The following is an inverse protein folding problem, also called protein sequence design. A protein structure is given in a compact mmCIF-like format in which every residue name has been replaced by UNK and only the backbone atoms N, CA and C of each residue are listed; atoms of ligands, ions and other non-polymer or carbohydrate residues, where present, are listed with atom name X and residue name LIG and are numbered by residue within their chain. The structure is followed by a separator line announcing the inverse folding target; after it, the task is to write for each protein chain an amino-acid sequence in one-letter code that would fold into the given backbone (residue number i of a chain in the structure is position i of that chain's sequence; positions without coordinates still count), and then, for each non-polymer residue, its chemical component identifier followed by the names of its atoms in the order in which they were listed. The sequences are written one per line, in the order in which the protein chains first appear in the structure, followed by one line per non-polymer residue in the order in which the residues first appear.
data_IF_306050526311
#
_entry.id   IF_306050526311
#
_cell.length_a   1.000
_cell.length_b   1.000
_cell.length_c   1.000
_cell.angle_alpha   90.00
_cell.angle_beta   90.00
_cell.angle_gamma   90.00
#
_symmetry.space_group_name_H-M   'P 1'
#
loop_
_entity.id
_entity.type
_entity.pdbx_description
1 polymer ?
#
# COMPACT_ATOMS: atom_id res chain seq x y z
N UNK A 1 6.58 -12.99 15.06
CA UNK A 1 4.96 -13.48 14.21
C UNK A 1 5.29 -12.35 13.02
N UNK A 2 4.91 -12.28 11.67
CA UNK A 2 4.67 -11.46 10.70
C UNK A 2 3.09 -11.94 10.25
N UNK A 3 2.60 -10.63 9.56
CA UNK A 3 1.64 -10.09 9.15
C UNK A 3 1.95 -9.36 7.96
N UNK A 4 0.65 -9.06 6.96
CA UNK A 4 0.82 -8.04 6.15
C UNK A 4 0.27 -7.02 6.61
N UNK A 5 0.58 -5.81 6.30
CA UNK A 5 -0.27 -4.54 6.61
C UNK A 5 0.15 -3.31 5.40
N UNK A 6 -0.79 -2.17 5.42
CA UNK A 6 0.11 -1.12 4.82
C UNK A 6 1.45 -0.83 4.22
N UNK A 7 2.19 -0.50 3.94
CA UNK A 7 3.61 0.00 3.83
C UNK A 7 3.61 1.63 4.25
N UNK A 8 2.55 2.29 4.22
CA UNK A 8 2.76 3.52 4.77
C UNK A 8 2.74 3.69 6.54
N UNK A 9 1.70 2.70 6.71
CA UNK A 9 1.78 2.88 8.01
C UNK A 9 3.46 2.91 8.95
N UNK A 10 4.46 2.57 8.63
CA UNK A 10 6.04 2.23 9.01
C UNK A 10 6.83 3.43 7.88
N UNK A 11 6.22 4.04 7.13
CA UNK A 11 7.03 4.82 6.24
C UNK A 11 7.94 4.01 5.24
N UNK A 12 7.39 2.83 5.00
CA UNK A 12 8.27 1.95 3.85
C UNK A 12 7.70 2.27 2.78
N UNK A 13 7.17 3.22 2.27
CA UNK A 13 6.85 3.43 0.76
C UNK A 13 7.43 5.12 0.43
N UNK A 14 8.18 4.90 -0.23
CA UNK A 14 8.96 5.76 -1.21
C UNK A 14 8.25 6.98 -1.68
N UNK A 15 8.52 8.10 -1.94
CA UNK A 15 7.41 9.01 -2.88
C UNK A 15 6.16 9.70 -1.70
N UNK A 16 5.87 8.70 -0.40
CA UNK A 16 4.50 9.01 -0.25
C UNK A 16 5.07 10.59 0.82
N UNK A 17 3.94 10.70 1.76
CA UNK A 17 4.36 11.72 2.60
C UNK A 17 4.80 10.79 3.97
N UNK A 18 5.42 11.70 4.72
CA UNK A 18 5.97 11.07 6.40
C UNK A 18 4.68 10.45 7.35
N UNK A 19 4.32 9.64 7.71
CA UNK A 19 3.24 9.92 8.27
C UNK A 19 3.00 10.69 9.83
N UNK A 20 4.00 10.61 10.78
CA UNK A 20 4.36 11.54 11.81
C UNK A 20 4.20 12.88 11.31
N UNK A 21 4.87 14.03 10.05
CA UNK A 21 4.58 14.78 9.41
C UNK A 21 3.10 15.52 9.61
N UNK A 22 2.49 14.58 8.84
CA UNK A 22 0.62 14.75 8.59
C UNK A 22 -0.15 15.10 9.56
N UNK A 23 0.61 14.15 11.03
CA UNK A 23 -0.08 14.05 12.34
C UNK A 23 -0.46 15.16 13.05
N UNK A 24 0.35 16.11 12.64
CA UNK A 24 -0.08 17.14 13.46
C UNK A 24 -1.00 18.35 13.30
N UNK A 25 -0.96 17.75 11.26
CA UNK A 25 -2.83 18.89 11.05
C UNK A 25 -3.37 18.27 10.71
N UNK A 26 -3.42 16.36 10.86
CA UNK A 26 -5.11 15.12 10.51
C UNK A 26 -4.48 14.47 11.36
N UNK A 27 -5.32 14.61 12.89
CA UNK A 27 -5.41 13.79 13.85
C UNK A 27 -5.82 12.43 13.68
N UNK A 28 -6.74 12.36 12.32
CA UNK A 28 -7.27 11.06 11.89
C UNK A 28 -6.18 9.76 11.70
N UNK A 29 -5.25 10.30 11.09
CA UNK A 29 -3.64 9.44 10.73
C UNK A 29 -3.01 9.03 11.79
N UNK A 30 -3.33 9.78 13.20
CA UNK A 30 -2.90 8.98 14.46
C UNK A 30 -3.26 7.79 14.39
N UNK A 31 -4.52 7.49 14.71
CA UNK A 31 -5.21 6.56 15.25
C UNK A 31 -5.69 5.30 14.51
N UNK A 32 -7.08 4.86 14.21
CA UNK A 32 -7.89 3.87 13.10
C UNK A 32 -8.04 3.80 12.16
N UNK A 33 -7.95 5.46 11.99
CA UNK A 33 -8.06 6.51 10.87
C UNK A 33 -7.15 6.32 9.69
N UNK A 34 -5.82 5.70 10.07
CA UNK A 34 -4.32 5.80 9.25
C UNK A 34 -4.80 5.20 8.24
N UNK A 35 -5.44 4.13 8.27
CA UNK A 35 -5.54 2.82 7.11
C UNK A 35 -6.40 3.04 6.02
N UNK A 36 -7.62 4.21 6.46
CA UNK A 36 -8.64 5.10 5.75
C UNK A 36 -7.58 5.99 5.17
N UNK A 37 -6.91 7.11 5.09
CA UNK A 37 -6.48 7.46 5.05
C UNK A 37 -5.60 7.69 3.76
N UNK A 38 -4.47 6.19 3.77
CA UNK A 38 -3.91 5.20 3.14
C UNK A 38 -5.01 5.23 1.64
N UNK A 39 -5.70 4.19 2.04
CA UNK A 39 -7.02 4.12 0.88
C UNK A 39 -7.39 5.55 0.00
N UNK A 40 -7.68 6.66 1.02
CA UNK A 40 -8.02 7.62 0.06
C UNK A 40 -6.51 8.13 -0.73
N UNK A 41 -5.65 7.93 -0.37
CA UNK A 41 -4.41 8.27 -0.86
C UNK A 41 -4.55 7.38 -2.21
N UNK A 42 -4.75 5.95 -1.98
CA UNK A 42 -4.61 5.16 -3.27
C UNK A 42 -5.44 5.32 -4.39
N UNK A 43 -6.98 6.24 -3.77
CA UNK A 43 -7.43 6.32 -4.59
C UNK A 43 -7.50 7.52 -5.25
N UNK A 44 -6.86 8.66 -4.96
CA UNK A 44 -6.38 9.70 -5.48
C UNK A 44 -5.20 9.37 -6.65
N UNK A 45 -4.38 8.33 -6.17
CA UNK A 45 -2.91 7.84 -7.29
C UNK A 45 -3.96 6.80 -8.37
N UNK A 46 -4.54 6.11 -7.96
CA UNK A 46 -5.44 5.52 -9.11
C UNK A 46 -5.64 6.26 -10.30
N UNK A 47 -6.81 7.22 -9.79
CA UNK A 47 -7.94 7.62 -10.45
C UNK A 47 -6.97 7.67 -12.08
N UNK A 48 -5.97 8.38 -12.16
CA UNK A 48 -5.16 8.71 -13.94
C UNK A 48 -4.87 7.27 -14.33
N UNK A 49 -4.62 6.39 -13.53
CA UNK A 49 -4.07 5.25 -14.29
C UNK A 49 -5.23 4.26 -14.04
N UNK A 50 -6.08 4.43 -13.46
CA UNK A 50 -7.52 3.11 -13.78
C UNK A 50 -7.20 2.23 -14.74
N UNK A 51 -7.26 3.00 -15.92
CA UNK A 51 -8.07 2.47 -16.82
C UNK A 51 -7.01 1.47 -17.85
N UNK A 52 -5.91 2.33 -17.86
CA UNK A 52 -4.30 2.27 -18.16
C UNK A 52 -3.88 0.33 -17.50
N UNK A 53 -4.10 0.68 -16.06
CA UNK A 53 -3.70 -1.15 -15.15
C UNK A 53 -4.79 -1.59 -16.01
N UNK A 54 -6.29 -1.68 -15.85
CA UNK A 54 -6.63 -2.71 -16.58
C UNK A 54 -6.65 -3.33 -17.78
N UNK A 55 -6.10 -2.04 -18.55
CA UNK A 55 -5.41 -2.84 -19.56
C UNK A 55 -4.10 -3.36 -19.86
N UNK A 56 -3.14 -3.32 -18.97
CA UNK A 56 -1.89 -4.04 -18.94
C UNK A 56 -2.23 -4.90 -17.52
N UNK A 57 -2.28 -6.19 -18.08
CA UNK A 57 -1.78 -6.86 -16.86
C UNK A 57 -0.81 -7.57 -16.42
N UNK A 58 -0.30 -7.55 -15.02
CA UNK A 58 0.66 -7.49 -14.67
C UNK A 58 1.95 -6.28 -14.35
N UNK A 59 0.90 -5.11 -15.04
CA UNK A 59 1.62 -4.07 -14.09
C UNK A 59 0.76 -3.28 -12.99
N UNK A 60 1.60 -2.50 -11.80
CA UNK A 60 1.43 -2.18 -10.75
C UNK A 60 1.71 -0.46 -10.70
N UNK A 61 0.93 0.37 -9.50
CA UNK A 61 1.47 1.42 -9.33
C UNK A 61 2.07 0.80 -7.45
N UNK A 62 2.92 2.04 -6.97
CA UNK A 62 2.95 1.61 -6.10
C UNK A 62 2.40 2.58 -4.70
N UNK A 63 1.37 1.81 -4.43
CA UNK A 63 0.33 2.88 -3.00
C UNK A 63 0.85 2.44 -1.66
N UNK A 64 0.12 3.41 -1.53
CA UNK A 64 0.31 3.59 0.11
C UNK A 64 -0.18 2.53 1.56
N UNK A 65 -1.26 1.70 0.69
CA UNK A 65 -1.82 0.17 1.29
C UNK A 65 -0.87 -0.93 0.71
N UNK A 66 -0.23 -0.80 -0.41
CA UNK A 66 0.51 -1.57 -1.52
C UNK A 66 1.05 -1.66 -2.69
N UNK A 67 1.66 -2.28 -3.22
CA UNK A 67 1.51 -2.65 -4.78
C UNK A 67 -0.31 -2.62 -5.58
N UNK A 68 -0.67 -1.62 -6.06
CA UNK A 68 -1.72 -1.72 -6.64
C UNK A 68 -1.86 -2.23 -7.83
N UNK A 69 -2.47 -3.01 -8.37
CA UNK A 69 -3.33 -3.43 -9.80
C UNK A 69 -4.69 -3.60 -9.50
N UNK A 70 -4.84 -3.13 -11.55
CA UNK A 70 -6.55 -3.56 -11.58
C UNK A 70 -6.40 -5.32 -12.29
N UNK A 71 -7.51 -6.40 -11.85
CA UNK A 71 -8.09 -7.11 -12.78
C UNK A 71 -8.36 -6.66 -14.25
N UNK A 72 -8.88 -7.63 -14.85
CA UNK A 72 -9.64 -7.51 -16.04
C UNK A 72 -11.11 -7.60 -16.00
N UNK A 73 -11.77 -7.39 -14.85
CA UNK A 73 -13.02 -6.76 -14.13
C UNK A 73 -12.71 -5.84 -13.69
N UNK A 74 -11.52 -4.88 -13.44
CA UNK A 74 -11.88 -3.63 -12.83
C UNK A 74 -12.07 -3.59 -11.28
N UNK A 75 -11.69 -5.17 -10.60
CA UNK A 75 -11.21 -4.69 -9.28
C UNK A 75 -9.88 -4.55 -9.12
N UNK A 76 -9.61 -3.47 -7.99
CA UNK A 76 -8.32 -2.91 -7.52
C UNK A 76 -7.56 -4.17 -6.23
N UNK A 77 -6.14 -5.06 -7.12
CA UNK A 77 -5.96 -5.87 -6.50
C UNK A 77 -4.99 -5.42 -5.27
N UNK A 78 -4.28 -5.57 -4.19
CA UNK A 78 -3.21 -4.97 -3.25
C UNK A 78 -2.78 -6.41 -2.89
N UNK A 79 -1.19 -5.50 -3.05
CA UNK A 79 -0.16 -6.42 -2.58
C UNK A 79 0.81 -5.72 -1.11
N UNK A 80 -0.04 -5.82 0.24
CA UNK A 80 0.85 -4.96 0.86
C UNK A 80 2.45 -5.89 1.42
N UNK A 81 3.01 -5.38 2.31
CA UNK A 81 4.19 -5.57 2.97
C UNK A 81 4.18 -6.41 3.90
N UNK A 82 5.03 -7.48 4.05
CA UNK A 82 5.60 -7.95 5.12
C UNK A 82 6.22 -7.75 6.25
N UNK A 83 4.92 -7.59 7.26
CA UNK A 83 5.74 -6.45 8.91
C UNK A 83 5.70 -7.98 9.99
N UNK A 84 7.23 -7.35 10.60
CA UNK A 84 7.47 -8.49 11.94
C UNK A 84 7.45 -7.95 12.94
N UNK A 85 6.79 -8.58 13.90
CA UNK A 85 6.76 -8.06 15.12
C UNK A 85 7.89 -8.85 15.83
N UNK A 86 8.99 -7.81 16.30
CA UNK A 86 10.08 -8.09 17.21
C UNK A 86 10.16 -6.87 18.25
N UNK A 87 9.85 -7.89 19.56
CA UNK A 87 9.88 -7.01 20.95
C UNK A 87 8.81 -6.20 20.99
N UNK A 88 7.70 -6.50 20.59
CA UNK A 88 6.64 -5.23 20.52
C UNK A 88 6.96 -4.62 19.61
N UNK A 89 7.60 -4.05 18.85
CA UNK A 89 7.74 -3.37 17.79
C UNK A 89 7.44 -4.00 16.20
N UNK A 90 6.41 -3.51 15.62
CA UNK A 90 6.08 -3.53 14.14
C UNK A 90 7.44 -3.47 13.06
N UNK A 91 7.75 -3.69 12.76
CA UNK A 91 8.91 -3.11 11.38
C UNK A 91 8.69 -4.15 10.17
N UNK A 92 8.44 -3.30 8.79
CA UNK A 92 8.60 -3.82 7.56
C UNK A 92 9.98 -4.76 7.59
N UNK A 93 10.00 -5.96 6.76
CA UNK A 93 10.14 -6.59 6.50
C UNK A 93 11.06 -6.18 5.20
N UNK A 94 12.50 -6.02 4.91
CA UNK A 94 13.11 -5.91 3.38
C UNK A 94 12.84 -6.68 2.43
N UNK A 95 12.56 -6.55 1.12
CA UNK A 95 12.45 -7.32 0.56
C UNK A 95 11.26 -8.38 -0.30
N UNK A 96 10.28 -8.14 0.41
CA UNK A 96 9.18 -8.99 0.06
C UNK A 96 7.98 -8.34 -0.85
N UNK A 97 8.07 -8.22 -2.17
CA UNK A 97 7.37 -7.89 -3.24
C UNK A 97 7.48 -9.33 -3.81
N UNK A 98 6.64 -10.18 -3.64
CA UNK A 98 6.89 -11.15 -4.28
C UNK A 98 5.69 -11.05 -5.68
N UNK A 99 6.24 -11.05 -6.92
CA UNK A 99 5.83 -11.09 -7.83
C UNK A 99 5.35 -12.36 -8.38
N UNK A 100 4.05 -12.85 -7.80
CA UNK A 100 3.49 -13.99 -8.72
C UNK A 100 2.75 -13.55 -10.34
N UNK A 101 3.45 -14.39 -10.94
CA UNK A 101 2.95 -13.93 -12.30
C UNK A 101 1.40 -14.87 -12.34
N UNK A 102 0.73 -14.80 -13.18
CA UNK A 102 -0.52 -15.29 -13.49
C UNK A 102 -0.03 -16.69 -14.37
N UNK A 103 -0.37 -17.79 -13.74
CA UNK A 103 0.32 -19.17 -14.71
C UNK A 103 -0.23 -19.20 -15.78
N UNK A 104 0.36 -19.43 -16.82
CA UNK A 104 -0.10 -19.59 -18.00
C UNK A 104 -0.88 -21.14 -18.29
#
# INVERSE_FOLDING_TARGET
MQFPDAPWLYDAQPGLPVRASLMRDLPVVAGRGARLFAFGMDADLLSPYFVWLQQHPGSYVAGATGQLSVDAQGHVQRTPIWVQFNNGVATPMAGTLNLSAPTQ
#
